data_IF_778607524361
#
_entry.id   IF_778607524361
#
_cell.length_a   1.000
_cell.length_b   1.000
_cell.length_c   1.000
_cell.angle_alpha   90.00
_cell.angle_beta   90.00
_cell.angle_gamma   90.00
#
_symmetry.space_group_name_H-M   'P 1'
#
loop_
_entity.id
_entity.type
_entity.pdbx_description
1 polymer ?
#
# COMPACT_ATOMS: atom_id res chain seq x y z
N UNK A 1 -25.06 11.34 -33.47
CA UNK A 1 -24.53 11.66 -31.81
C UNK A 1 -24.47 10.62 -30.70
N UNK A 2 -25.65 9.90 -31.33
CA UNK A 2 -25.37 8.37 -30.60
C UNK A 2 -24.28 7.55 -30.05
N UNK A 3 -23.94 7.31 -31.65
CA UNK A 3 -22.73 6.58 -31.38
C UNK A 3 -21.37 7.05 -30.50
N UNK A 4 -21.02 8.19 -30.74
CA UNK A 4 -19.84 8.78 -30.21
C UNK A 4 -20.01 8.42 -28.53
N UNK A 5 -21.13 8.94 -28.03
CA UNK A 5 -21.69 9.02 -26.81
C UNK A 5 -21.57 7.55 -26.43
N UNK A 6 -21.99 6.50 -27.05
CA UNK A 6 -21.92 4.78 -26.69
C UNK A 6 -20.68 4.47 -26.52
N UNK A 7 -19.63 4.92 -27.64
CA UNK A 7 -18.15 4.54 -27.72
C UNK A 7 -17.49 4.95 -26.71
N UNK A 8 -17.74 6.47 -26.24
CA UNK A 8 -16.94 7.21 -24.55
C UNK A 8 -17.47 6.00 -23.73
N UNK A 9 -18.75 6.10 -23.19
CA UNK A 9 -19.09 4.92 -22.00
C UNK A 9 -18.39 3.60 -22.56
N UNK A 10 -18.09 3.05 -23.60
CA UNK A 10 -17.44 2.01 -23.77
C UNK A 10 -16.11 1.52 -23.53
N UNK A 11 -15.61 2.94 -23.74
CA UNK A 11 -14.36 3.45 -23.16
C UNK A 11 -13.92 3.54 -21.84
N UNK A 12 -14.99 3.72 -20.95
CA UNK A 12 -15.00 4.20 -19.70
C UNK A 12 -14.55 3.17 -19.03
N UNK A 13 -15.81 2.20 -19.58
CA UNK A 13 -16.34 0.70 -18.68
C UNK A 13 -15.23 -0.24 -18.79
N UNK A 14 -14.24 -0.13 -19.51
CA UNK A 14 -13.17 -1.32 -20.34
C UNK A 14 -12.34 -0.66 -19.40
N UNK A 15 -11.70 0.77 -19.21
CA UNK A 15 -10.66 0.96 -18.29
C UNK A 15 -10.27 0.88 -16.97
N UNK A 16 -12.07 0.97 -16.53
CA UNK A 16 -12.15 0.87 -15.04
C UNK A 16 -11.71 -0.01 -14.05
N UNK A 17 -11.63 -1.28 -14.72
CA UNK A 17 -11.09 -2.26 -13.73
C UNK A 17 -9.98 -2.08 -13.61
N UNK A 18 -8.99 -1.58 -14.42
CA UNK A 18 -7.12 -1.29 -14.48
C UNK A 18 -6.71 -0.55 -12.92
N UNK A 19 -7.80 0.30 -12.24
CA UNK A 19 -7.12 0.92 -11.40
C UNK A 19 -7.80 0.24 -9.81
N UNK A 20 -7.84 -1.09 -10.03
CA UNK A 20 -7.89 -1.96 -8.41
C UNK A 20 -6.84 -2.95 -8.65
N UNK A 21 -5.63 -2.42 -9.55
CA UNK A 21 -4.49 -3.64 -9.57
C UNK A 21 -3.69 -3.28 -8.63
N UNK A 22 -3.66 -2.65 -7.37
CA UNK A 22 -2.73 -2.17 -6.34
C UNK A 22 -3.28 -3.48 -5.09
N UNK A 23 -2.33 -4.08 -5.07
CA UNK A 23 -2.92 -5.32 -3.85
C UNK A 23 -2.30 -4.41 -2.63
N UNK A 24 -2.42 -4.67 -1.31
CA UNK A 24 -1.77 -3.74 0.26
C UNK A 24 -0.78 -4.35 0.30
N UNK A 25 0.19 -5.61 -0.21
CA UNK A 25 1.47 -5.78 -0.42
C UNK A 25 1.83 -4.74 -0.98
N UNK A 26 1.61 -4.31 -2.16
CA UNK A 26 2.36 -3.37 -3.07
C UNK A 26 2.70 -2.08 -2.46
N UNK A 27 1.16 -1.83 -2.09
CA UNK A 27 1.07 -0.25 -1.02
C UNK A 27 1.57 -0.41 0.22
N UNK A 28 1.81 -1.44 0.91
CA UNK A 28 2.72 -1.42 2.36
C UNK A 28 4.05 -1.66 1.98
N UNK A 29 5.14 -2.35 0.89
CA UNK A 29 5.97 -2.46 0.42
C UNK A 29 6.47 -0.91 0.18
N UNK A 30 5.97 -0.41 -1.00
CA UNK A 30 5.61 1.23 -1.46
C UNK A 30 6.34 2.85 -0.54
N UNK A 31 5.15 2.22 0.82
CA UNK A 31 5.07 3.16 1.68
C UNK A 31 6.43 2.82 2.54
N UNK A 32 6.77 1.57 2.93
CA UNK A 32 7.90 1.43 3.73
C UNK A 32 9.55 1.70 3.10
N UNK A 33 9.72 1.09 1.48
CA UNK A 33 10.58 1.71 0.45
C UNK A 33 11.13 3.27 0.53
N UNK A 34 9.78 4.11 0.58
CA UNK A 34 9.22 5.36 0.49
C UNK A 34 10.37 5.71 2.08
N UNK A 35 9.73 4.91 3.11
CA UNK A 35 9.95 5.80 4.50
C UNK A 35 11.80 5.40 4.47
N UNK A 36 12.26 4.19 3.96
CA UNK A 36 13.48 3.94 3.96
C UNK A 36 14.53 4.66 3.53
N UNK A 37 13.64 5.15 2.05
CA UNK A 37 14.75 6.45 1.43
C UNK A 37 14.76 7.51 2.53
N UNK A 38 13.72 7.58 2.89
CA UNK A 38 13.78 9.38 3.64
C UNK A 38 14.97 9.18 5.28
N UNK A 39 15.24 7.47 5.80
CA UNK A 39 16.12 7.55 6.56
C UNK A 39 17.47 7.43 6.33
N UNK A 40 17.73 6.79 4.69
CA UNK A 40 18.94 7.37 4.36
C UNK A 40 19.21 8.55 4.36
N UNK A 41 18.37 9.79 4.63
CA UNK A 41 19.17 11.22 4.62
C UNK A 41 19.81 11.82 5.76
N UNK A 42 19.31 10.50 6.92
CA UNK A 42 20.23 10.74 8.46
C UNK A 42 21.94 10.03 8.64
N UNK A 43 22.28 10.62 9.43
CA UNK A 43 23.26 9.94 9.67
C UNK A 43 23.83 9.40 10.79
N UNK A 44 24.74 8.23 11.05
CA UNK A 44 24.93 7.21 12.31
C UNK A 44 23.95 6.56 12.36
N UNK A 45 24.09 6.77 14.73
CA UNK A 45 22.90 6.23 15.25
C UNK A 45 21.63 6.72 14.69
N UNK A 46 21.87 7.97 13.90
CA UNK A 46 19.79 8.10 13.65
C UNK A 46 19.38 7.81 12.66
N UNK A 47 20.46 7.13 11.68
CA UNK A 47 19.97 6.51 9.95
C UNK A 47 19.41 4.71 10.84
N UNK A 48 20.24 4.47 11.57
CA UNK A 48 20.10 3.00 12.42
C UNK A 48 18.97 3.05 13.23
N UNK A 49 18.57 3.72 13.86
CA UNK A 49 17.49 3.85 15.10
C UNK A 49 16.11 4.11 13.94
N UNK A 50 16.09 5.02 12.86
CA UNK A 50 15.29 5.37 11.79
C UNK A 50 15.19 3.81 10.99
N UNK A 51 15.74 3.03 10.29
CA UNK A 51 16.08 1.98 9.65
C UNK A 51 15.18 1.06 10.40
N UNK A 52 15.45 0.58 11.24
CA UNK A 52 15.37 -0.20 12.10
C UNK A 52 13.60 -0.55 12.29
N UNK A 53 13.37 0.45 12.32
CA UNK A 53 11.44 0.83 12.13
C UNK A 53 10.52 0.07 11.16
N UNK A 54 11.53 -0.19 10.13
CA UNK A 54 10.68 -0.40 8.93
C UNK A 54 11.50 -1.60 8.34
N UNK A 55 11.82 -2.63 9.41
CA UNK A 55 12.34 -3.77 8.72
C UNK A 55 11.16 -5.36 9.28
N UNK A 56 9.90 -4.88 9.23
CA UNK A 56 8.65 -5.53 9.08
C UNK A 56 8.21 -5.99 7.98
N UNK A 57 8.30 -7.36 7.59
CA UNK A 57 7.88 -8.42 6.41
C UNK A 57 6.70 -7.54 5.90
N UNK A 58 5.49 -7.69 5.37
CA UNK A 58 4.22 -7.50 5.13
C UNK A 58 3.09 -8.57 5.72
N UNK A 59 3.76 -9.62 5.18
CA UNK A 59 3.29 -11.19 6.32
C UNK A 59 2.96 -10.58 7.72
N UNK A 60 4.23 -10.24 7.74
CA UNK A 60 4.26 -10.48 9.46
C UNK A 60 3.31 -8.95 10.24
N UNK A 61 2.87 -7.71 9.27
CA UNK A 61 2.48 -6.86 9.53
C UNK A 61 1.42 -7.48 9.30
N UNK A 62 0.74 -7.95 8.70
CA UNK A 62 -0.82 -8.58 8.13
C UNK A 62 -1.36 -9.23 9.15
N UNK A 63 -0.89 -10.36 9.65
CA UNK A 63 -0.67 -10.94 11.00
C UNK A 63 -1.36 -10.62 12.00
N UNK A 64 -0.09 -9.63 12.51
CA UNK A 64 -0.25 -8.87 14.00
C UNK A 64 -1.46 -7.52 13.90
N UNK A 65 -1.77 -7.15 12.41
CA UNK A 65 -2.63 -6.43 12.40
C UNK A 65 -4.39 -7.04 12.27
N UNK A 66 -4.29 -8.35 11.85
CA UNK A 66 -5.50 -9.24 11.91
C UNK A 66 -6.04 -9.33 13.49
N UNK A 67 -4.51 -10.17 14.23
CA UNK A 67 -4.60 -9.94 15.59
C UNK A 67 -5.75 -9.40 16.48
N UNK A 68 -5.04 -7.96 16.37
CA UNK A 68 -5.82 -6.55 16.54
C UNK A 68 -7.18 -6.33 16.11
N UNK A 69 -7.46 -6.66 15.04
CA UNK A 69 -8.77 -6.63 14.76
C UNK A 69 -9.72 -7.40 15.01
N UNK A 70 -9.18 -8.81 15.04
CA UNK A 70 -9.83 -10.00 15.65
C UNK A 70 -10.27 -9.73 17.55
N UNK A 71 -9.13 -9.36 17.91
CA UNK A 71 -9.02 -8.57 19.88
C UNK A 71 -10.37 -8.12 19.72
N UNK A 72 -10.20 -6.76 18.98
CA UNK A 72 -11.03 -5.62 18.98
C UNK A 72 -12.48 -6.24 18.53
N UNK A 73 -12.78 -7.49 17.84
CA UNK A 73 -14.20 -8.01 17.64
C UNK A 73 -14.37 -8.57 19.23
N UNK A 74 -14.18 -9.22 20.06
CA UNK A 74 -14.46 -10.12 20.78
C UNK A 74 -14.73 -9.16 22.44
N UNK A 75 -14.43 -7.81 22.21
CA UNK A 75 -14.81 -6.94 23.58
C UNK A 75 -16.41 -6.68 22.55
#
# INVERSE_FOLDING_TARGET
MFNSKLASFALVVTVSPLLFACTSQDLYEATQENRLQECRKLYGAQREECEAQYQKSYGTYERERNEVINKGKQK
#
